data_IF_631013737636
#
_entry.id   IF_631013737636
#
_cell.length_a   1.000
_cell.length_b   1.000
_cell.length_c   1.000
_cell.angle_alpha   90.00
_cell.angle_beta   90.00
_cell.angle_gamma   90.00
#
_symmetry.space_group_name_H-M   'P 1'
#
loop_
_entity.id
_entity.type
_entity.pdbx_description
1 polymer ?
#
# COMPACT_ATOMS: atom_id res chain seq x y z
N UNK A 1 16.80 19.15 -13.23
CA UNK A 1 17.06 19.24 -12.90
C UNK A 1 16.74 19.95 -12.23
N UNK A 2 16.80 19.96 -12.00
CA UNK A 2 16.65 19.96 -11.22
C UNK A 2 16.67 20.42 -10.96
N UNK A 3 16.60 19.49 -10.53
CA UNK A 3 16.74 20.14 -10.12
C UNK A 3 16.28 19.88 -8.95
N UNK A 4 16.19 19.56 -9.14
CA UNK A 4 16.35 19.85 -8.74
C UNK A 4 16.39 19.83 -7.84
N UNK A 5 16.27 18.96 -8.21
CA UNK A 5 16.20 19.78 -7.27
C UNK A 5 16.17 19.28 -7.00
N UNK A 6 16.48 19.72 -6.73
CA UNK A 6 16.13 19.91 -6.15
C UNK A 6 16.31 20.19 -5.62
N UNK A 7 15.82 19.66 -5.61
CA UNK A 7 16.28 20.07 -4.67
C UNK A 7 16.51 19.64 -4.69
N UNK A 8 16.52 19.81 -4.84
CA UNK A 8 16.50 20.26 -3.95
C UNK A 8 16.52 19.97 -3.50
N UNK A 9 16.35 19.60 -3.45
CA UNK A 9 16.77 20.13 -2.66
C UNK A 9 16.68 20.00 -2.17
N UNK A 10 16.41 20.22 -1.90
CA UNK A 10 17.12 20.27 -1.26
C UNK A 10 17.19 20.80 -0.69
N UNK A 11 16.67 20.48 -0.78
CA UNK A 11 17.39 20.99 0.14
C UNK A 11 17.33 20.80 0.81
N UNK A 12 16.65 20.90 0.96
CA UNK A 12 17.13 21.29 1.58
C UNK A 12 16.92 21.35 2.60
N UNK A 13 17.43 20.45 2.62
CA UNK A 13 17.59 21.38 3.55
C UNK A 13 17.69 21.10 4.30
N UNK A 14 17.85 21.01 4.12
CA UNK A 14 17.99 21.42 5.20
C UNK A 14 18.36 21.39 6.41
N UNK A 15 18.56 20.71 6.01
CA UNK A 15 18.82 20.37 7.19
C UNK A 15 18.61 20.94 8.24
N UNK A 16 19.26 20.88 8.74
CA UNK A 16 19.89 20.99 9.97
C UNK A 16 19.22 22.50 10.91
N UNK A 17 18.92 22.99 10.13
CA UNK A 17 17.68 23.77 11.15
C UNK A 17 16.45 23.91 11.73
N UNK A 18 16.30 22.31 11.89
CA UNK A 18 15.20 21.61 12.38
C UNK A 18 14.60 22.03 13.63
N UNK A 19 15.47 22.13 14.38
CA UNK A 19 15.85 21.92 15.99
C UNK A 19 14.46 23.95 16.38
N UNK A 20 15.12 24.40 15.74
CA UNK A 20 14.50 25.87 16.19
C UNK A 20 13.40 26.14 15.52
N UNK A 21 12.82 25.09 14.13
CA UNK A 21 11.54 24.53 14.10
C UNK A 21 10.62 24.06 14.14
N UNK A 22 10.40 23.51 15.42
CA UNK A 22 10.09 22.10 15.65
C UNK A 22 8.93 22.19 15.45
N UNK A 23 7.95 23.14 15.78
CA UNK A 23 6.68 23.27 15.24
C UNK A 23 6.10 23.09 13.60
N UNK A 24 6.97 23.58 13.54
CA UNK A 24 7.13 23.30 12.12
C UNK A 24 7.47 22.35 11.64
N UNK A 25 8.25 22.02 11.83
CA UNK A 25 8.46 20.68 11.00
C UNK A 25 7.42 19.74 11.74
N UNK A 26 6.88 19.85 12.85
CA UNK A 26 6.13 18.82 13.12
C UNK A 26 4.97 18.85 12.37
N UNK A 27 4.07 19.74 12.10
CA UNK A 27 3.28 20.67 11.43
C UNK A 27 3.47 19.60 10.14
N UNK A 28 5.26 20.02 9.51
CA UNK A 28 5.27 19.07 8.10
C UNK A 28 4.91 18.02 8.16
N UNK A 29 5.59 16.92 9.05
CA UNK A 29 5.56 15.73 9.10
C UNK A 29 3.98 15.02 9.27
N UNK A 30 3.44 16.20 9.79
CA UNK A 30 2.11 15.56 10.18
C UNK A 30 1.14 15.59 8.30
N UNK A 31 1.52 16.54 7.86
CA UNK A 31 0.77 17.02 6.65
C UNK A 31 1.58 16.02 5.53
N UNK A 32 2.93 15.33 5.66
CA UNK A 32 3.51 14.27 4.65
C UNK A 32 2.70 13.11 5.09
N UNK A 33 2.73 12.85 6.43
CA UNK A 33 1.81 11.75 7.09
C UNK A 33 0.19 11.54 6.32
N UNK A 34 -0.58 12.40 6.46
CA UNK A 34 -1.53 12.30 5.85
C UNK A 34 -1.93 12.43 4.65
N UNK A 35 -1.20 12.82 3.78
CA UNK A 35 -0.54 12.68 2.31
C UNK A 35 -0.41 10.59 2.62
N UNK A 36 0.15 10.28 2.87
CA UNK A 36 0.82 8.39 2.90
C UNK A 36 -0.20 7.85 3.18
N UNK A 37 -1.28 8.64 4.42
CA UNK A 37 -2.68 7.79 4.40
C UNK A 37 -3.20 7.44 3.56
N UNK A 38 -3.72 8.93 2.81
CA UNK A 38 -4.50 8.69 1.88
C UNK A 38 -3.92 7.62 0.09
N UNK A 39 -2.36 7.98 0.16
CA UNK A 39 -1.68 7.02 -0.24
C UNK A 39 -2.25 5.39 -0.51
N UNK A 40 -1.82 5.09 0.90
CA UNK A 40 -1.87 3.59 1.64
C UNK A 40 -3.39 3.36 1.29
N UNK A 41 -4.12 4.24 1.57
CA UNK A 41 -5.81 4.08 1.23
C UNK A 41 -6.05 3.39 -0.23
N UNK A 42 -5.77 4.55 -0.73
CA UNK A 42 -5.99 4.26 -2.50
C UNK A 42 -5.39 2.51 -2.67
N UNK A 43 -4.52 2.89 -2.34
CA UNK A 43 -3.98 1.03 -2.75
C UNK A 43 -4.44 0.32 -1.90
N UNK A 44 -4.45 0.22 -0.65
CA UNK A 44 -5.66 -0.71 -0.16
C UNK A 44 -6.92 -1.13 -1.06
N UNK A 45 -7.66 -0.24 -1.47
CA UNK A 45 -9.02 -0.19 -1.85
C UNK A 45 -8.82 -1.16 -3.15
N UNK A 46 -7.57 -0.55 -4.17
CA UNK A 46 -7.51 -1.23 -5.26
C UNK A 46 -6.88 -2.45 -4.89
N UNK A 47 -6.12 -2.93 -4.12
CA UNK A 47 -5.49 -4.22 -3.75
C UNK A 47 -7.03 -5.33 -3.19
N UNK A 48 -7.86 -4.84 -2.15
CA UNK A 48 -9.29 -5.03 -1.77
C UNK A 48 -10.10 -5.92 -2.86
N UNK A 49 -10.06 -4.95 -3.92
CA UNK A 49 -10.87 -5.08 -4.98
C UNK A 49 -10.37 -6.49 -5.53
N UNK A 50 -9.31 -6.38 -6.15
CA UNK A 50 -8.51 -7.73 -6.69
C UNK A 50 -8.49 -8.80 -5.96
N UNK A 51 -8.57 -8.66 -4.77
CA UNK A 51 -8.81 -9.73 -3.56
C UNK A 51 -10.02 -10.57 -4.13
N UNK A 52 -10.85 -9.52 -3.64
CA UNK A 52 -12.41 -10.42 -3.98
C UNK A 52 -12.46 -10.38 -5.38
N UNK A 53 -12.02 -10.08 -6.45
CA UNK A 53 -12.16 -10.55 -7.97
C UNK A 53 -11.52 -12.31 -8.02
N UNK A 54 -10.38 -12.49 -7.05
CA UNK A 54 -9.92 -12.94 -6.86
C UNK A 54 -10.64 -14.50 -6.35
N UNK A 55 -11.08 -13.96 -4.77
CA UNK A 55 -11.65 -14.77 -4.31
C UNK A 55 -13.17 -15.40 -4.94
N UNK A 56 -13.41 -14.50 -6.26
CA UNK A 56 -14.75 -15.00 -6.68
C UNK A 56 -14.12 -16.19 -7.73
N UNK A 57 -12.91 -15.75 -8.35
CA UNK A 57 -12.55 -16.66 -9.34
C UNK A 57 -11.95 -18.41 -8.84
N UNK A 58 -11.28 -18.40 -7.32
CA UNK A 58 -11.29 -19.39 -6.96
C UNK A 58 -12.72 -20.11 -6.75
N UNK A 59 -13.55 -19.74 -6.28
CA UNK A 59 -14.75 -20.11 -6.16
C UNK A 59 -15.45 -20.82 -7.26
N UNK A 60 -15.33 -20.28 -8.40
CA UNK A 60 -15.90 -20.62 -9.23
C UNK A 60 -15.26 -21.88 -9.90
N UNK A 61 -13.36 -21.60 -9.63
CA UNK A 61 -12.49 -22.83 -9.69
C UNK A 61 -12.73 -23.96 -9.05
N UNK A 62 -12.84 -24.09 -8.46
CA UNK A 62 -13.60 -24.54 -6.71
C UNK A 62 -14.45 -25.70 -7.43
N UNK A 63 -15.68 -24.77 -7.69
CA UNK A 63 -16.79 -25.71 -8.18
C UNK A 63 -16.12 -26.77 -9.53
N UNK A 64 -15.68 -26.09 -10.78
CA UNK A 64 -15.25 -26.35 -11.94
C UNK A 64 -14.60 -27.61 -11.71
N UNK A 65 -13.46 -27.81 -10.69
CA UNK A 65 -12.57 -28.69 -11.10
C UNK A 65 -12.90 -30.35 -10.52
N UNK A 66 -14.30 -30.39 -10.04
CA UNK A 66 -14.65 -31.25 -9.50
C UNK A 66 -15.35 -32.42 -10.91
N UNK A 67 -15.76 -31.46 -12.13
CA UNK A 67 -15.94 -32.01 -13.16
C UNK A 67 -14.64 -31.68 -14.60
N UNK A 68 -13.80 -30.47 -13.82
CA UNK A 68 -12.83 -30.87 -14.95
C UNK A 68 -11.37 -30.77 -14.59
N UNK A 69 -10.85 -31.96 -13.87
CA UNK A 69 -9.68 -32.14 -13.54
C UNK A 69 -8.44 -30.70 -14.26
N UNK A 70 -8.46 -30.40 -15.35
CA UNK A 70 -7.51 -29.36 -16.38
C UNK A 70 -7.81 -28.28 -15.56
N UNK A 71 -8.36 -27.50 -14.69
CA UNK A 71 -8.26 -26.46 -14.08
C UNK A 71 -7.37 -26.63 -12.83
N UNK A 72 -6.94 -27.22 -12.36
CA UNK A 72 -6.28 -27.66 -11.49
C UNK A 72 -4.70 -26.80 -11.44
N UNK A 73 -4.48 -26.36 -12.10
CA UNK A 73 -3.78 -25.77 -12.43
C UNK A 73 -4.20 -24.13 -12.35
N UNK A 74 -4.49 -23.94 -13.23
CA UNK A 74 -5.45 -22.22 -13.10
C UNK A 74 -5.51 -22.22 -10.90
N UNK A 75 -6.42 -23.19 -10.70
CA UNK A 75 -6.54 -23.18 -8.96
C UNK A 75 -5.46 -22.28 -8.09
N UNK A 76 -4.09 -23.48 -8.68
CA UNK A 76 -3.31 -23.30 -7.91
C UNK A 76 -2.51 -21.78 -8.10
N UNK A 77 -2.69 -21.13 -9.75
CA UNK A 77 -1.89 -19.90 -9.66
C UNK A 77 -2.96 -19.09 -8.91
N UNK A 78 -4.41 -19.14 -9.21
CA UNK A 78 -4.59 -17.97 -8.99
C UNK A 78 -4.69 -18.27 -6.98
N UNK A 79 -4.84 -18.88 -6.60
CA UNK A 79 -4.83 -19.22 -5.25
C UNK A 79 -3.51 -18.69 -4.51
N UNK A 80 -2.38 -18.87 -5.20
CA UNK A 80 -0.87 -18.51 -4.51
C UNK A 80 -0.93 -16.87 -4.93
N UNK A 81 -1.89 -16.48 -5.88
CA UNK A 81 -1.89 -14.71 -6.10
C UNK A 81 -2.88 -14.27 -5.20
N UNK A 82 -3.95 -15.08 -4.78
CA UNK A 82 -4.76 -14.50 -4.09
C UNK A 82 -4.08 -14.18 -2.31
N UNK A 83 -2.64 -15.16 -1.94
CA UNK A 83 -2.23 -15.15 -0.72
C UNK A 83 -1.21 -14.12 -0.87
N UNK A 84 -0.74 -14.11 -1.70
CA UNK A 84 0.09 -12.56 -2.51
C UNK A 84 -0.27 -11.59 -2.02
N UNK A 85 -1.68 -11.43 -2.79
CA UNK A 85 -1.94 -9.89 -2.74
C UNK A 85 -2.72 -10.14 -1.08
N UNK A 86 -3.03 -10.84 -0.05
CA UNK A 86 -3.66 -10.77 0.85
C UNK A 86 -2.55 -10.54 2.15
N UNK A 87 -1.25 -11.19 1.60
CA UNK A 87 0.22 -10.25 2.44
C UNK A 87 0.39 -8.87 2.05
N UNK A 88 -0.29 -8.35 1.31
CA UNK A 88 0.51 -7.33 0.93
C UNK A 88 -0.59 -5.98 1.48
N UNK A 89 -2.14 -7.00 1.53
CA UNK A 89 -2.88 -5.67 2.29
C UNK A 89 -2.62 -6.00 3.75
N UNK A 90 -2.13 -6.93 4.47
CA UNK A 90 -1.90 -6.93 5.51
C UNK A 90 -0.38 -5.70 5.89
N UNK A 91 0.67 -5.76 5.17
CA UNK A 91 1.56 -5.13 5.15
C UNK A 91 1.45 -3.60 5.23
N UNK A 92 0.24 -3.64 4.43
CA UNK A 92 -0.20 -1.70 4.21
C UNK A 92 -1.05 -1.21 4.99
N UNK A 93 -1.60 -2.70 5.65
CA UNK A 93 -2.49 -2.17 7.07
C UNK A 93 -2.28 -1.79 8.25
N UNK A 94 -0.44 -2.19 8.42
CA UNK A 94 0.17 -2.08 9.08
C UNK A 94 1.07 -0.61 9.04
N UNK A 95 1.33 -0.35 7.88
CA UNK A 95 1.98 0.93 7.34
C UNK A 95 0.62 2.38 7.32
N UNK A 96 -0.55 1.42 7.53
CA UNK A 96 -1.54 2.23 7.14
C UNK A 96 -1.41 3.06 8.94
N UNK A 97 -1.47 2.13 9.58
CA UNK A 97 -1.42 1.96 11.17
C UNK A 97 -0.45 3.05 11.33
N UNK A 98 0.89 3.19 11.38
CA UNK A 98 1.73 3.93 11.59
C UNK A 98 1.83 5.53 10.92
N UNK A 99 1.54 5.61 9.55
CA UNK A 99 1.09 6.91 9.09
C UNK A 99 -0.10 7.31 9.95
N UNK A 100 -1.35 6.78 10.34
CA UNK A 100 -2.07 7.42 10.81
C UNK A 100 -1.71 7.84 12.08
N UNK A 101 -1.25 7.32 12.90
CA UNK A 101 -0.40 7.77 14.17
C UNK A 101 0.54 8.93 13.90
N UNK A 102 1.19 9.02 13.28
CA UNK A 102 2.10 10.16 12.67
C UNK A 102 0.99 11.43 12.29
N UNK A 103 -0.08 11.27 11.41
CA UNK A 103 -0.76 12.44 11.07
C UNK A 103 -1.90 13.08 11.74
N UNK A 104 -1.65 12.69 13.31
CA UNK A 104 -2.34 12.74 14.82
C UNK A 104 -2.03 14.23 15.02
#
# INVERSE_FOLDING_TARGET
>A
PAAQSQDASSGEESAGQGSARGGVSDAAARRAAKKEVARIERKLERLRAEASSLESRLESLSITVATDASVVSELTTVSAKHQGILGEIGGLEEAWLEAAEAAE
#
